data_IF_998138839914
#
_entry.id   IF_998138839914
#
_cell.length_a   1.000
_cell.length_b   1.000
_cell.length_c   1.000
_cell.angle_alpha   90.00
_cell.angle_beta   90.00
_cell.angle_gamma   90.00
#
_symmetry.space_group_name_H-M   'P 1'
#
loop_
_entity.id
_entity.type
_entity.pdbx_description
1 polymer ?
#
# COMPACT_ATOMS: atom_id res chain seq x y z
N UNK A 1 5.27 -8.96 25.38
CA UNK A 1 6.96 -9.61 24.36
C UNK A 1 7.64 -10.44 25.27
N UNK A 2 8.53 -11.34 24.67
CA UNK A 2 8.99 -12.33 25.63
C UNK A 2 10.66 -11.95 25.22
N UNK A 3 11.07 -10.46 25.12
CA UNK A 3 12.49 -10.29 25.28
C UNK A 3 13.37 -10.91 23.51
N UNK A 4 12.80 -11.08 22.92
CA UNK A 4 13.45 -12.03 21.67
C UNK A 4 14.44 -10.82 20.74
N UNK A 5 14.11 -9.82 20.80
CA UNK A 5 15.02 -8.59 20.37
C UNK A 5 16.24 -8.43 21.19
N UNK A 6 15.88 -8.75 22.25
CA UNK A 6 17.27 -8.67 23.20
C UNK A 6 18.26 -10.19 23.38
N UNK A 7 17.57 -10.82 22.74
CA UNK A 7 18.19 -12.34 22.44
C UNK A 7 18.85 -11.87 20.70
N UNK A 8 18.67 -11.05 20.17
CA UNK A 8 19.32 -10.78 18.56
C UNK A 8 18.42 -11.42 17.70
N UNK A 9 17.08 -11.85 18.28
CA UNK A 9 15.86 -12.58 17.19
C UNK A 9 15.18 -11.47 16.66
N UNK A 10 15.48 -10.91 15.10
CA UNK A 10 14.47 -10.45 14.19
C UNK A 10 13.01 -10.86 13.91
N UNK A 11 12.06 -10.38 13.87
CA UNK A 11 10.46 -10.45 14.31
C UNK A 11 10.02 -10.07 12.48
N UNK A 12 10.13 -10.81 11.95
CA UNK A 12 9.53 -10.40 10.57
C UNK A 12 7.81 -10.44 10.90
N UNK A 13 7.15 -9.96 10.01
CA UNK A 13 5.52 -9.86 9.82
C UNK A 13 5.15 -9.15 8.81
N UNK A 14 3.34 -9.98 8.46
CA UNK A 14 3.06 -8.85 6.84
C UNK A 14 2.16 -8.18 7.40
N UNK A 15 1.06 -8.52 6.73
CA UNK A 15 0.16 -7.37 6.58
C UNK A 15 -0.83 -7.42 8.14
N UNK A 16 -0.87 -8.18 8.78
CA UNK A 16 -1.60 -8.72 10.26
C UNK A 16 -0.76 -7.35 11.35
N UNK A 17 0.10 -7.45 11.06
CA UNK A 17 0.82 -5.90 11.73
C UNK A 17 0.43 -4.64 10.90
N UNK A 18 -0.36 -4.36 10.57
CA UNK A 18 -0.60 -3.11 10.14
C UNK A 18 -1.44 -2.07 11.40
N UNK A 19 -1.29 -0.89 10.56
CA UNK A 19 -2.00 0.58 11.88
C UNK A 19 -3.08 0.44 12.54
N UNK A 20 -3.91 -0.67 11.77
CA UNK A 20 -4.93 -0.93 12.88
C UNK A 20 -4.87 -1.59 13.87
N UNK A 21 -3.89 -2.71 13.73
CA UNK A 21 -3.51 -3.78 14.87
C UNK A 21 -2.51 -3.29 15.93
N UNK A 22 -1.79 -2.64 15.44
CA UNK A 22 -0.58 -2.05 16.09
C UNK A 22 -0.89 -1.19 17.37
N UNK A 23 -2.13 -0.43 17.59
CA UNK A 23 -2.82 -0.12 19.06
C UNK A 23 -3.12 -1.10 19.59
N UNK A 24 -3.25 -2.21 19.34
CA UNK A 24 -3.15 -3.71 20.86
C UNK A 24 -1.83 -4.08 20.60
N UNK A 25 -1.40 -4.26 20.08
CA UNK A 25 -0.42 -5.06 20.14
C UNK A 25 0.88 -4.11 21.37
N UNK A 26 1.18 -2.59 20.47
CA UNK A 26 1.55 -1.58 21.71
C UNK A 26 3.14 -1.43 21.28
N UNK A 27 3.47 -0.73 22.39
CA UNK A 27 5.23 -0.69 22.23
C UNK A 27 6.14 -2.14 22.13
N UNK A 28 5.01 -3.29 22.08
CA UNK A 28 6.06 -4.59 22.33
C UNK A 28 6.48 -4.55 20.46
N UNK A 29 5.75 -4.59 19.75
CA UNK A 29 5.55 -3.98 18.57
C UNK A 29 7.30 -3.36 17.85
N UNK A 30 7.53 -2.46 18.53
CA UNK A 30 8.86 -2.03 18.14
C UNK A 30 10.17 -3.19 17.73
N UNK A 31 10.75 -2.50 16.64
CA UNK A 31 11.99 -3.55 15.63
C UNK A 31 10.99 -4.41 14.69
N UNK A 32 9.61 -4.68 14.84
CA UNK A 32 8.92 -5.62 13.77
C UNK A 32 9.59 -4.90 12.69
N UNK A 33 9.95 -6.12 11.52
CA UNK A 33 9.97 -5.62 10.47
C UNK A 33 8.70 -6.52 9.02
N UNK A 34 8.51 -5.72 8.24
CA UNK A 34 7.67 -5.86 7.52
C UNK A 34 7.50 -5.21 5.93
N UNK A 35 6.63 -6.39 5.46
CA UNK A 35 7.12 -5.92 4.12
C UNK A 35 5.42 -5.56 3.31
N UNK A 36 5.25 -4.62 2.84
CA UNK A 36 3.99 -4.65 1.91
C UNK A 36 3.89 -2.84 0.90
N UNK A 37 3.08 -3.11 0.58
CA UNK A 37 3.03 -2.21 -0.68
C UNK A 37 2.24 -0.94 -0.37
N UNK A 38 2.27 -0.69 0.84
CA UNK A 38 1.67 0.50 1.53
C UNK A 38 2.02 0.69 2.89
N UNK A 39 2.40 2.32 2.84
CA UNK A 39 2.61 3.14 4.06
C UNK A 39 1.66 4.49 4.66
N UNK A 40 1.18 4.61 5.49
CA UNK A 40 0.65 5.74 5.71
C UNK A 40 1.52 7.18 5.59
N UNK A 41 3.18 6.52 6.36
CA UNK A 41 4.47 7.18 6.26
C UNK A 41 5.25 7.55 5.37
N UNK A 42 4.57 6.97 4.08
CA UNK A 42 5.25 7.57 2.86
C UNK A 42 5.54 8.64 2.48
N UNK A 43 6.68 9.40 2.62
CA UNK A 43 7.38 10.39 2.35
C UNK A 43 6.58 10.91 0.86
N UNK A 44 5.67 10.81 0.27
CA UNK A 44 5.40 11.26 -0.67
C UNK A 44 4.24 12.55 -1.00
N UNK A 45 4.46 13.30 -1.39
CA UNK A 45 3.30 14.45 -1.51
C UNK A 45 1.42 13.86 -1.91
N UNK A 46 1.50 12.68 -2.58
CA UNK A 46 0.35 12.23 -2.87
C UNK A 46 -0.20 11.33 -1.63
N UNK A 47 0.81 10.66 -0.95
CA UNK A 47 0.38 10.26 0.19
C UNK A 47 0.12 10.98 1.26
N UNK A 48 0.89 12.39 1.35
CA UNK A 48 0.45 13.21 2.36
C UNK A 48 -0.94 14.04 2.26
N UNK A 49 -1.10 14.24 0.77
CA UNK A 49 -2.50 14.13 0.54
C UNK A 49 -3.95 13.58 0.93
N UNK A 50 -3.37 12.10 0.32
CA UNK A 50 -4.52 10.77 0.81
C UNK A 50 -4.48 11.20 2.36
N UNK A 51 -3.47 11.19 2.90
CA UNK A 51 -3.91 11.23 4.60
C UNK A 51 -4.10 12.43 4.99
N UNK A 52 -3.93 13.26 4.65
CA UNK A 52 -4.72 14.60 5.10
C UNK A 52 -5.93 14.57 4.79
N UNK A 53 -6.32 14.16 3.67
CA UNK A 53 -7.99 13.94 3.02
C UNK A 53 -9.03 12.87 3.71
N UNK A 54 -8.17 11.70 4.15
CA UNK A 54 -8.52 10.63 4.82
C UNK A 54 -8.62 11.11 6.87
N UNK A 55 -7.94 12.10 7.32
CA UNK A 55 -8.23 12.46 8.38
C UNK A 55 -9.43 13.67 8.17
N UNK A 56 -9.63 14.19 7.21
CA UNK A 56 -10.60 15.60 6.96
C UNK A 56 -11.78 14.61 7.39
N UNK A 57 -11.91 13.35 6.52
CA UNK A 57 -13.21 12.91 6.23
C UNK A 57 -13.71 12.12 7.26
N UNK A 58 -12.31 11.12 7.82
CA UNK A 58 -13.17 10.31 9.22
C UNK A 58 -12.45 10.16 10.35
N UNK A 59 -11.71 11.78 11.10
CA UNK A 59 -11.42 12.13 12.11
C UNK A 59 -9.82 12.32 11.98
N UNK A 60 -9.37 12.95 13.10
CA UNK A 60 -8.17 13.49 13.08
C UNK A 60 -7.07 12.13 13.53
N UNK A 61 -7.58 11.60 14.13
CA UNK A 61 -6.88 9.91 14.96
C UNK A 61 -7.25 8.98 13.89
N UNK A 62 -7.88 8.97 12.80
CA UNK A 62 -7.84 7.85 11.27
C UNK A 62 -6.47 7.87 10.92
N UNK A 63 -5.92 6.47 11.03
CA UNK A 63 -5.22 6.41 9.90
C UNK A 63 -5.63 5.30 9.03
N UNK A 64 -5.23 5.97 7.81
CA UNK A 64 -5.24 5.45 6.60
C UNK A 64 -4.83 3.85 6.44
N UNK A 65 -5.34 2.54 6.36
CA UNK A 65 -4.63 1.52 6.01
C UNK A 65 -4.43 0.41 4.32
N UNK A 66 -4.10 -0.40 4.18
CA UNK A 66 -3.63 -0.92 3.02
C UNK A 66 -4.91 -1.17 2.32
N UNK A 67 -6.41 -1.31 3.28
CA UNK A 67 -7.30 -1.91 2.44
C UNK A 67 -8.13 -0.28 2.23
N UNK A 68 -7.85 0.69 2.84
CA UNK A 68 -8.93 2.16 2.34
C UNK A 68 -7.58 2.87 1.35
N UNK A 69 -6.71 2.54 1.44
CA UNK A 69 -5.56 3.08 0.14
C UNK A 69 -5.91 2.04 -0.73
N UNK A 70 -6.19 0.93 -1.36
CA UNK A 70 -6.73 0.04 -2.38
C UNK A 70 -8.23 0.23 -2.79
N UNK A 71 -8.74 0.36 -1.78
CA UNK A 71 -10.24 1.03 -1.72
C UNK A 71 -9.83 2.74 -3.23
N UNK A 72 -9.37 3.37 -2.64
CA UNK A 72 -9.00 4.72 -3.22
C UNK A 72 -8.62 4.15 -4.87
N UNK A 73 -7.45 3.50 -4.81
CA UNK A 73 -6.90 2.90 -6.32
C UNK A 73 -8.03 2.32 -7.00
N UNK A 74 -8.99 1.35 -6.35
CA UNK A 74 -9.77 0.53 -7.22
C UNK A 74 -10.78 1.43 -7.58
N UNK A 75 -11.05 2.61 -7.01
CA UNK A 75 -12.70 3.79 -7.47
C UNK A 75 -11.79 4.75 -8.19
N UNK A 76 -10.15 5.20 -8.45
CA UNK A 76 -9.78 5.70 -9.55
C UNK A 76 -9.74 5.26 -10.74
N UNK A 77 -9.16 3.54 -10.90
CA UNK A 77 -9.19 2.84 -11.84
C UNK A 77 -10.93 3.03 -12.31
N UNK A 78 -11.80 2.51 -11.29
CA UNK A 78 -13.39 2.31 -11.98
C UNK A 78 -13.88 3.94 -12.63
N UNK A 79 -13.29 4.73 -12.34
CA UNK A 79 -13.34 6.61 -13.16
C UNK A 79 -13.04 6.61 -14.31
N UNK A 80 -11.94 6.11 -14.42
CA UNK A 80 -10.82 5.71 -15.63
C UNK A 80 -11.75 5.22 -16.61
N UNK A 81 -12.28 3.90 -16.47
CA UNK A 81 -13.18 3.04 -16.91
C UNK A 81 -14.41 3.72 -17.77
N UNK A 82 -15.14 4.06 -16.64
CA UNK A 82 -16.44 5.00 -16.99
C UNK A 82 -16.18 6.27 -17.98
N UNK A 83 -14.96 6.57 -17.70
CA UNK A 83 -14.73 7.89 -18.38
C UNK A 83 -14.77 7.01 -20.13
N UNK A 84 -13.75 6.78 -20.29
CA UNK A 84 -13.12 5.90 -21.55
C UNK A 84 -14.57 5.44 -22.42
N UNK A 85 -15.46 4.90 -21.60
CA UNK A 85 -16.81 4.46 -22.13
C UNK A 85 -17.62 5.02 -22.30
N UNK A 86 -17.79 6.28 -21.30
CA UNK A 86 -18.49 7.16 -21.96
C UNK A 86 -19.95 7.13 -20.72
N UNK A 87 -19.37 6.55 -20.22
CA UNK A 87 -20.62 5.38 -19.07
C UNK A 87 -21.80 4.38 -19.38
N UNK A 88 -21.03 3.98 -20.86
CA UNK A 88 -21.81 2.88 -21.57
C UNK A 88 -21.21 1.62 -20.93
N UNK A 89 -22.13 0.78 -20.64
CA UNK A 89 -21.57 -0.31 -20.21
C UNK A 89 -21.38 -1.69 -21.31
N UNK A 90 -19.91 -0.95 -21.50
CA UNK A 90 -19.80 -2.10 -22.25
C UNK A 90 -17.94 -2.89 -21.41
N UNK A 91 -17.70 -4.07 -21.04
CA UNK A 91 -17.13 -4.14 -19.93
C UNK A 91 -15.68 -4.58 -20.70
N UNK A 92 -15.46 -5.49 -22.38
CA UNK A 92 -14.26 -5.47 -23.43
C UNK A 92 -13.74 -3.59 -23.28
N UNK A 93 -14.53 -2.62 -23.84
CA UNK A 93 -14.04 -1.08 -24.11
C UNK A 93 -13.16 -1.08 -22.04
N UNK A 94 -14.14 -1.01 -21.25
CA UNK A 94 -13.54 -0.51 -20.16
C UNK A 94 -12.38 -1.82 -19.68
N UNK A 95 -12.62 -2.97 -20.29
CA UNK A 95 -10.89 -3.59 -19.79
C UNK A 95 -9.85 -3.09 -20.75
N UNK A 96 -10.26 -2.63 -21.80
CA UNK A 96 -9.19 -2.53 -23.04
C UNK A 96 -8.84 -1.31 -22.66
N UNK A 97 -9.41 0.19 -22.20
CA UNK A 97 -8.83 1.04 -21.54
C UNK A 97 -7.57 1.09 -20.62
N UNK A 98 -7.79 -0.09 -19.09
CA UNK A 98 -6.66 -0.04 -18.47
C UNK A 98 -5.41 -0.78 -18.95
N UNK A 99 -5.52 -1.82 -19.75
CA UNK A 99 -4.48 -2.26 -20.19
C UNK A 99 -3.40 -1.55 -20.55
N UNK A 100 -2.21 -1.60 -19.59
CA UNK A 100 -0.83 -0.80 -20.26
C UNK A 100 -1.58 0.35 -18.95
N UNK A 101 -2.07 0.92 -18.16
CA UNK A 101 -2.93 2.32 -17.66
C UNK A 101 -1.86 2.27 -16.91
N UNK A 102 -0.73 3.58 -16.13
CA UNK A 102 0.01 4.13 -15.13
C UNK A 102 -0.69 5.24 -14.70
N UNK A 103 -1.02 5.37 -13.31
CA UNK A 103 -1.14 6.48 -12.70
C UNK A 103 0.07 6.48 -10.97
N UNK A 104 -0.05 7.70 -10.46
CA UNK A 104 0.50 8.22 -9.16
C UNK A 104 -0.52 7.75 -8.30
N UNK A 105 0.07 6.56 -7.81
CA UNK A 105 -0.89 6.53 -5.89
C UNK A 105 -0.94 7.20 -5.13
N UNK A 106 -1.36 7.07 -3.89
CA UNK A 106 -0.93 7.15 -2.05
C UNK A 106 0.79 6.48 -2.15
N UNK A 107 0.51 5.11 -2.68
CA UNK A 107 1.26 3.80 -2.68
C UNK A 107 2.97 3.86 -3.27
N UNK A 108 2.94 5.35 -4.42
CA UNK A 108 3.83 5.77 -5.52
C UNK A 108 3.29 5.33 -6.73
N UNK A 109 4.11 4.83 -7.68
CA UNK A 109 3.71 4.67 -8.94
C UNK A 109 3.26 3.41 -9.42
N UNK A 110 2.12 3.05 -9.86
CA UNK A 110 1.78 1.95 -9.77
C UNK A 110 1.13 1.79 -11.72
N UNK A 111 1.49 0.57 -12.34
CA UNK A 111 0.93 0.19 -13.35
C UNK A 111 0.02 -0.90 -13.75
N UNK A 112 -0.94 -1.08 -14.59
CA UNK A 112 -1.14 -2.53 -15.06
C UNK A 112 -0.73 -3.18 -16.47
N UNK A 113 -0.35 -4.34 -15.91
CA UNK A 113 0.27 -5.07 -17.27
C UNK A 113 -0.59 -4.86 -17.89
N UNK A 114 -0.05 -5.26 -19.51
CA UNK A 114 -0.96 -5.21 -20.76
C UNK A 114 -1.53 -6.64 -21.12
N UNK A 115 -0.71 -7.63 -20.92
CA UNK A 115 -0.69 -8.45 -20.96
C UNK A 115 -1.67 -9.40 -20.05
N UNK A 116 -0.89 -9.69 -18.21
CA UNK A 116 -1.51 -10.04 -17.41
C UNK A 116 -2.13 -9.91 -16.16
N UNK A 117 -2.63 -8.42 -16.98
CA UNK A 117 -3.47 -7.51 -15.71
C UNK A 117 -3.16 -7.22 -14.66
N UNK A 118 -2.16 -7.87 -14.42
CA UNK A 118 -1.49 -7.87 -12.91
C UNK A 118 -1.18 -6.14 -12.59
N UNK A 119 -0.75 -5.68 -11.04
CA UNK A 119 -0.16 -4.92 -10.60
C UNK A 119 1.21 -4.79 -10.87
N UNK A 120 2.02 -4.01 -11.43
CA UNK A 120 3.01 -3.20 -11.00
C UNK A 120 3.80 -2.52 -10.12
N UNK A 121 4.61 -2.52 -9.01
CA UNK A 121 4.02 -1.32 -7.73
C UNK A 121 5.43 -1.46 -7.14
N UNK A 122 5.37 -0.55 -6.01
CA UNK A 122 6.64 -0.95 -5.14
C UNK A 122 6.59 -1.55 -4.23
N UNK A 123 7.31 -2.41 -3.37
CA UNK A 123 7.12 -2.64 -2.39
C UNK A 123 8.27 -1.99 -1.41
N UNK A 124 7.59 -1.75 -0.49
CA UNK A 124 8.41 -1.30 1.07
C UNK A 124 8.81 -2.44 1.90
N UNK A 125 9.84 -2.43 2.33
CA UNK A 125 10.05 -2.68 3.83
C UNK A 125 10.28 -1.56 5.06
N UNK A 126 9.36 -2.24 5.75
CA UNK A 126 9.12 -1.05 6.74
C UNK A 126 9.44 -1.59 8.19
N UNK A 127 10.03 -0.62 9.27
CA UNK A 127 9.88 -1.15 10.37
C UNK A 127 9.23 -0.67 11.37
N UNK A 128 8.37 -1.25 12.34
CA UNK A 128 7.49 -0.69 13.25
C UNK A 128 8.51 0.43 14.40
N UNK A 129 8.48 1.62 14.57
CA UNK A 129 8.50 2.44 15.09
C UNK A 129 7.48 3.50 16.30
N UNK A 130 7.93 4.23 16.51
CA UNK A 130 6.78 5.29 17.08
C UNK A 130 7.13 6.21 16.23
N UNK A 131 5.54 6.50 16.37
CA UNK A 131 5.61 7.75 15.45
C UNK A 131 4.95 8.42 16.64
N UNK A 132 4.19 9.57 15.47
CA UNK A 132 3.90 11.23 15.88
C UNK A 132 2.62 10.57 16.55
N UNK A 133 2.14 11.41 18.13
CA UNK A 133 0.71 11.34 18.93
C UNK A 133 1.36 9.92 19.75
N UNK A 134 2.57 9.06 20.00
CA UNK A 134 2.75 7.97 20.70
C UNK A 134 2.48 6.68 20.40
N UNK A 135 2.22 6.83 18.84
CA UNK A 135 1.38 5.68 18.43
C UNK A 135 2.49 5.02 17.84
N UNK A 136 2.68 3.27 17.67
CA UNK A 136 3.12 2.62 16.67
C UNK A 136 3.41 2.71 15.27
N UNK A 137 4.36 2.87 14.21
CA UNK A 137 3.71 2.84 12.92
C UNK A 137 4.86 2.15 12.01
N UNK A 138 4.24 1.69 10.99
CA UNK A 138 5.44 0.96 9.98
C UNK A 138 5.46 1.93 9.06
N UNK A 139 6.90 2.30 9.36
CA UNK A 139 7.71 3.41 8.82
C UNK A 139 8.65 2.87 7.73
N UNK A 140 8.65 3.31 6.70
CA UNK A 140 9.27 2.58 5.53
C UNK A 140 11.27 2.85 5.84
N UNK A 141 11.87 2.04 5.42
CA UNK A 141 13.06 1.54 5.60
C UNK A 141 13.97 1.51 4.09
N UNK A 142 13.14 1.03 3.02
CA UNK A 142 13.42 0.64 2.16
C UNK A 142 12.74 0.56 1.33
N UNK A 143 12.81 0.28 -0.44
CA UNK A 143 12.07 0.10 -1.65
C UNK A 143 12.58 -0.51 -2.72
N UNK A 144 11.68 -1.79 -2.63
CA UNK A 144 11.58 -2.36 -4.08
C UNK A 144 10.86 -1.76 -5.02
N UNK A 145 11.86 -1.15 -6.32
CA UNK A 145 10.47 -0.66 -7.14
C UNK A 145 10.53 -1.15 -8.17
N UNK A 146 9.33 -1.16 -8.69
CA UNK A 146 8.80 -1.80 -9.72
C UNK A 146 8.42 -2.99 -9.87
N UNK A 147 8.07 -3.55 -8.68
CA UNK A 147 8.21 -5.14 -8.64
C UNK A 147 7.00 -5.37 -9.00
N UNK A 148 7.31 -6.62 -10.11
CA UNK A 148 6.18 -7.39 -10.74
C UNK A 148 6.19 -8.45 -10.26
N UNK A 149 4.67 -9.05 -10.61
CA UNK A 149 4.52 -10.25 -10.12
C UNK A 149 5.27 -11.62 -10.32
N UNK A 150 6.18 -12.05 -9.55
CA UNK A 150 6.95 -13.27 -9.67
C UNK A 150 7.06 -14.18 -10.20
N UNK A 151 5.30 -14.61 -10.84
CA UNK A 151 4.88 -16.30 -11.36
C UNK A 151 4.81 -15.99 -12.82
N UNK A 152 4.62 -15.02 -13.30
CA UNK A 152 5.00 -14.96 -14.52
C UNK A 152 6.15 -14.79 -15.24
N UNK A 153 6.93 -14.05 -14.45
CA UNK A 153 8.45 -13.85 -14.62
C UNK A 153 9.33 -15.19 -14.39
N UNK A 154 8.75 -16.14 -14.11
CA UNK A 154 9.66 -17.52 -14.07
C UNK A 154 8.84 -18.26 -15.17
N UNK A 155 7.67 -17.99 -15.76
CA UNK A 155 7.34 -18.78 -16.92
C UNK A 155 7.95 -18.41 -18.10
N UNK A 156 8.39 -17.20 -17.95
CA UNK A 156 9.00 -16.97 -19.41
C UNK A 156 10.16 -17.32 -19.70
N UNK A 157 11.13 -18.13 -18.76
CA UNK A 157 12.46 -18.66 -18.61
C UNK A 157 12.55 -20.15 -19.02
#
# INVERSE_FOLDING_TARGET
ARGLGDEGITLDAGAETQESDLPAIGKSAAGIITALNYSPYLDTPKNKDFVKRYKAQFGPDAIPSLASMGAYDAMHVIAEMIKATDGKRDGEAAMAAIKGYSWESPRGPVSIDPETREITQNIYIREVKPVEGGLMGNVPIFTYENVVEPWHAMQKK
#
